data_IF_771224727840
#
_entry.id   IF_771224727840
#
_cell.length_a   1.000
_cell.length_b   1.000
_cell.length_c   1.000
_cell.angle_alpha   90.00
_cell.angle_beta   90.00
_cell.angle_gamma   90.00
#
_symmetry.space_group_name_H-M   'P 1'
#
loop_
_entity.id
_entity.type
_entity.pdbx_description
1 polymer ?
#
# COMPACT_ATOMS: atom_id res chain seq x y z
N UNK A 1 0.89 21.64 15.23
CA UNK A 1 0.69 20.46 14.15
C UNK A 1 2.24 19.76 13.79
N UNK A 2 1.92 18.71 14.46
CA UNK A 2 3.13 17.88 14.79
C UNK A 2 3.40 17.33 13.09
N UNK A 3 5.13 17.74 13.60
CA UNK A 3 5.81 17.20 12.33
C UNK A 3 5.69 15.83 11.55
N UNK A 4 5.53 15.97 10.35
CA UNK A 4 5.57 14.83 9.68
C UNK A 4 6.77 13.61 9.85
N UNK A 5 6.43 12.36 9.90
CA UNK A 5 7.96 11.52 10.39
C UNK A 5 7.81 10.36 9.37
N UNK A 6 8.75 9.61 9.13
CA UNK A 6 9.09 8.76 8.36
C UNK A 6 8.31 7.14 9.52
N UNK A 7 8.34 5.76 8.74
CA UNK A 7 7.79 4.91 9.38
C UNK A 7 8.46 4.41 10.71
N UNK A 8 9.85 4.73 10.51
CA UNK A 8 10.58 4.37 11.73
C UNK A 8 10.24 5.38 13.04
N UNK A 9 9.99 6.89 12.65
CA UNK A 9 9.24 7.58 13.72
C UNK A 9 10.17 8.87 13.65
N UNK A 10 11.44 8.90 13.31
CA UNK A 10 12.53 9.89 12.99
C UNK A 10 11.72 11.15 11.90
N UNK A 11 11.59 12.55 12.48
CA UNK A 11 11.16 12.93 11.67
C UNK A 11 12.24 13.56 10.21
N UNK A 12 11.28 13.53 9.16
CA UNK A 12 11.33 14.19 8.16
C UNK A 12 12.41 15.07 7.69
N UNK A 13 12.41 15.85 8.02
CA UNK A 13 13.50 16.94 8.24
C UNK A 13 14.65 16.60 8.88
N UNK A 14 15.23 15.50 8.99
CA UNK A 14 16.37 14.47 9.40
C UNK A 14 16.84 13.56 8.21
N UNK A 15 15.90 13.61 7.18
CA UNK A 15 16.10 12.53 5.78
C UNK A 15 16.72 13.33 4.82
N UNK A 16 18.17 13.48 5.01
CA UNK A 16 18.98 14.52 4.17
C UNK A 16 20.12 13.00 3.38
N UNK A 17 20.83 13.55 2.10
CA UNK A 17 21.58 12.91 1.25
C UNK A 17 22.63 12.55 2.14
N UNK A 18 23.20 13.12 3.13
CA UNK A 18 24.36 13.31 3.99
C UNK A 18 24.02 11.85 4.90
N UNK A 19 22.84 12.14 5.54
CA UNK A 19 22.48 11.16 6.72
C UNK A 19 22.67 9.82 6.07
N UNK A 20 21.84 9.78 5.03
CA UNK A 20 21.83 8.29 3.96
C UNK A 20 23.40 7.81 4.38
N UNK A 21 24.53 8.70 3.75
CA UNK A 21 25.65 7.94 3.55
C UNK A 21 26.52 7.98 4.64
N UNK A 22 26.14 8.65 5.41
CA UNK A 22 26.20 8.47 6.83
C UNK A 22 26.01 7.30 7.35
N UNK A 23 25.20 6.36 6.88
CA UNK A 23 24.29 5.59 7.34
C UNK A 23 23.36 5.84 8.50
N UNK A 24 22.99 7.20 8.68
CA UNK A 24 22.26 7.30 9.98
C UNK A 24 20.92 7.24 9.53
N UNK A 25 20.31 7.00 8.55
CA UNK A 25 18.85 6.58 7.75
C UNK A 25 18.70 5.28 6.81
N UNK A 26 17.88 4.64 7.65
CA UNK A 26 17.56 3.28 7.39
C UNK A 26 16.61 3.04 5.96
N UNK A 27 16.63 1.96 5.46
CA UNK A 27 15.82 2.12 4.37
C UNK A 27 14.06 2.34 5.54
N UNK A 28 13.69 1.73 6.69
CA UNK A 28 12.40 1.92 6.98
C UNK A 28 12.01 3.62 7.02
N UNK A 29 13.20 4.47 7.27
CA UNK A 29 13.31 5.81 7.61
C UNK A 29 12.49 6.78 6.21
N UNK A 30 12.92 5.89 5.28
CA UNK A 30 12.76 6.68 3.75
C UNK A 30 11.36 6.25 3.08
N UNK A 31 10.90 5.10 4.11
CA UNK A 31 9.20 4.98 3.70
C UNK A 31 8.83 6.09 4.26
N UNK A 32 7.08 5.74 3.34
CA UNK A 32 6.17 7.11 4.01
C UNK A 32 5.37 6.83 5.40
N UNK A 33 5.51 6.85 6.20
CA UNK A 33 4.69 6.94 7.55
C UNK A 33 2.93 6.85 6.92
N UNK A 34 2.43 5.97 7.76
CA UNK A 34 0.72 5.92 7.11
C UNK A 34 0.05 7.01 7.73
N UNK A 35 0.13 7.48 8.71
CA UNK A 35 -0.21 9.17 8.72
C UNK A 35 -0.21 10.30 8.10
N UNK A 36 0.83 9.83 7.30
CA UNK A 36 1.09 10.99 6.26
C UNK A 36 0.28 10.58 4.56
N UNK A 37 -0.18 9.19 4.81
CA UNK A 37 -1.05 8.57 3.83
C UNK A 37 -2.47 9.40 3.42
N UNK A 38 -2.80 9.00 5.23
CA UNK A 38 -3.91 8.94 5.48
C UNK A 38 -3.85 10.79 5.19
N UNK A 39 -3.10 11.33 5.56
CA UNK A 39 -3.73 13.02 5.61
C UNK A 39 -3.22 13.53 4.05
N UNK A 40 -2.92 12.93 3.30
CA UNK A 40 -2.70 13.25 1.63
C UNK A 40 -4.08 12.55 1.34
N UNK A 41 -4.92 11.57 1.32
CA UNK A 41 -5.80 11.16 1.29
C UNK A 41 -7.03 12.17 1.69
N UNK A 42 -7.30 12.74 2.84
CA UNK A 42 -7.92 13.55 3.00
C UNK A 42 -8.24 14.87 2.06
N UNK A 43 -6.65 14.95 1.93
CA UNK A 43 -6.73 16.44 0.68
C UNK A 43 -7.31 16.47 -0.45
N UNK A 44 -6.75 15.05 -1.00
CA UNK A 44 -7.35 14.25 -2.23
C UNK A 44 -8.77 14.54 -2.48
N UNK A 45 -9.47 14.06 -1.22
CA UNK A 45 -11.00 13.90 -0.84
C UNK A 45 -11.60 15.62 -1.54
N UNK A 46 -10.52 16.31 -0.43
CA UNK A 46 -11.37 17.83 -0.45
C UNK A 46 -11.28 18.29 -1.75
N UNK A 47 -10.15 18.11 -2.62
CA UNK A 47 -10.09 18.93 -3.53
C UNK A 47 -10.44 17.66 -5.07
N UNK A 48 -11.31 16.71 -5.10
CA UNK A 48 -12.71 16.51 -5.40
C UNK A 48 -11.48 15.17 -6.36
N UNK A 49 -10.52 14.66 -5.63
CA UNK A 49 -10.25 13.46 -6.18
C UNK A 49 -10.07 12.36 -5.13
N UNK A 50 -11.42 11.24 -5.19
CA UNK A 50 -11.48 10.18 -4.27
C UNK A 50 -10.68 9.07 -4.80
N UNK A 51 -10.27 8.77 -6.19
CA UNK A 51 -9.56 7.91 -6.56
C UNK A 51 -8.01 7.86 -6.23
N UNK A 52 -7.84 8.91 -5.85
CA UNK A 52 -6.41 9.59 -5.20
C UNK A 52 -6.41 8.93 -4.01
N UNK A 53 -7.34 9.28 -3.48
CA UNK A 53 -7.57 9.17 -2.18
C UNK A 53 -7.31 7.24 -1.67
N UNK A 54 -8.10 6.66 -1.80
CA UNK A 54 -8.14 5.74 -1.85
C UNK A 54 -6.78 4.63 -2.12
N UNK A 55 -6.31 4.98 -3.34
CA UNK A 55 -4.86 4.50 -3.74
C UNK A 55 -3.62 5.10 -2.92
N UNK A 56 -4.02 6.30 -1.92
CA UNK A 56 -3.22 7.10 -0.86
C UNK A 56 -3.72 5.96 0.70
N UNK A 57 -4.77 5.54 0.85
CA UNK A 57 -5.31 4.95 1.71
C UNK A 57 -4.69 2.99 1.59
N UNK A 58 -4.60 2.29 0.36
CA UNK A 58 -4.36 0.88 0.34
C UNK A 58 -2.98 1.13 0.26
N UNK A 59 -2.30 2.43 0.05
CA UNK A 59 -1.26 2.23 0.10
C UNK A 59 -0.18 2.57 1.80
N UNK A 60 -1.38 3.09 2.78
CA UNK A 60 -1.21 3.01 4.14
C UNK A 60 -1.25 1.84 5.05
N UNK A 61 -2.39 1.10 4.06
CA UNK A 61 -2.45 -0.11 4.93
C UNK A 61 -1.06 -1.51 4.20
N UNK A 62 -0.66 -1.05 3.27
CA UNK A 62 0.42 -2.15 2.55
C UNK A 62 1.77 -1.84 3.42
N UNK A 63 1.67 -0.08 3.96
CA UNK A 63 3.08 0.23 5.03
C UNK A 63 2.94 -1.32 6.47
N UNK A 64 1.85 -1.61 6.68
CA UNK A 64 1.60 -2.92 7.91
C UNK A 64 2.42 -3.78 6.91
N UNK A 65 2.81 -4.10 6.01
CA UNK A 65 3.05 -5.66 5.32
C UNK A 65 4.51 -5.55 5.23
N UNK A 66 4.96 -6.84 5.37
CA UNK A 66 6.92 -6.99 5.67
C UNK A 66 6.87 -7.31 3.98
N UNK A 67 7.84 -6.35 3.40
CA UNK A 67 8.23 -6.24 1.91
C UNK A 67 7.98 -7.90 1.03
N UNK A 68 8.44 -8.93 1.84
CA UNK A 68 8.25 -10.16 0.85
C UNK A 68 6.45 -10.47 0.52
N UNK A 69 5.48 -9.70 1.24
CA UNK A 69 4.12 -9.78 1.45
C UNK A 69 3.93 -8.85 0.32
N UNK A 70 4.03 -7.71 0.64
CA UNK A 70 3.56 -6.78 -0.47
C UNK A 70 4.09 -7.11 -1.73
N UNK A 71 5.68 -7.44 -1.87
CA UNK A 71 5.76 -8.59 -3.05
C UNK A 71 5.31 -9.74 -3.98
N UNK A 72 4.88 -10.02 -2.95
CA UNK A 72 3.72 -11.26 -3.23
C UNK A 72 2.56 -10.64 -3.76
N UNK A 73 1.64 -9.85 -3.25
CA UNK A 73 0.42 -9.38 -3.84
C UNK A 73 0.88 -8.60 -5.28
N UNK A 74 1.65 -7.89 -5.43
CA UNK A 74 1.64 -7.30 -6.44
C UNK A 74 2.19 -8.81 -7.77
N UNK A 75 2.80 -9.57 -6.94
CA UNK A 75 2.90 -11.41 -8.06
C UNK A 75 1.85 -11.94 -8.36
N UNK A 76 0.87 -11.64 -7.12
CA UNK A 76 -0.47 -12.15 -7.63
C UNK A 76 -1.21 -11.61 -8.59
N UNK A 77 -1.21 -9.89 -8.73
CA UNK A 77 -2.12 -9.23 -9.44
C UNK A 77 -1.47 -9.12 -10.75
N UNK A 78 -0.70 -9.72 -10.91
CA UNK A 78 -0.15 -10.07 -12.76
C UNK A 78 -1.02 -10.86 -13.28
N UNK A 79 -1.37 -10.23 -14.34
CA UNK A 79 -2.34 -11.03 -15.65
C UNK A 79 -1.52 -12.20 -15.55
N UNK A 80 -2.47 -13.04 -15.93
CA UNK A 80 -2.30 -14.82 -15.96
C UNK A 80 -1.10 -15.73 -15.06
N UNK A 81 -1.38 -15.17 -13.86
CA UNK A 81 -0.67 -15.39 -12.34
C UNK A 81 -1.40 -16.43 -11.64
N UNK A 82 -2.69 -15.78 -11.61
CA UNK A 82 -3.81 -16.17 -10.49
C UNK A 82 -4.94 -16.61 -11.00
N UNK A 83 -5.29 -17.94 -10.43
CA UNK A 83 -7.03 -17.70 -10.77
C UNK A 83 -7.90 -16.93 -9.74
N UNK A 84 -8.79 -16.63 -10.21
CA UNK A 84 -9.96 -15.84 -9.42
C UNK A 84 -10.61 -16.39 -7.90
N UNK A 85 -10.06 -17.59 -7.58
CA UNK A 85 -10.38 -18.42 -6.47
C UNK A 85 -8.86 -18.15 -5.57
N UNK A 86 -7.76 -18.28 -6.16
CA UNK A 86 -6.50 -17.44 -5.47
C UNK A 86 -6.76 -16.09 -5.25
N UNK A 87 -7.43 -15.06 -6.03
CA UNK A 87 -7.61 -13.72 -5.85
C UNK A 87 -8.69 -13.37 -4.46
N UNK A 88 -9.51 -14.53 -4.42
CA UNK A 88 -10.25 -14.06 -3.29
C UNK A 88 -9.86 -14.70 -2.02
N UNK A 89 -9.19 -15.77 -1.79
CA UNK A 89 -8.44 -16.30 -0.88
C UNK A 89 -7.65 -15.51 -0.17
N UNK A 90 -6.81 -14.72 -1.32
CA UNK A 90 -5.79 -13.57 -0.74
C UNK A 90 -6.86 -12.53 0.00
N UNK A 91 -7.46 -12.06 -1.05
CA UNK A 91 -8.78 -10.90 -0.57
C UNK A 91 -8.98 -10.96 0.88
N UNK A 92 -9.49 -12.29 1.43
CA UNK A 92 -9.94 -13.12 2.45
C UNK A 92 -9.26 -13.17 3.34
N UNK A 93 -7.87 -13.20 3.32
CA UNK A 93 -6.94 -13.31 4.72
C UNK A 93 -6.54 -11.28 4.72
N UNK A 94 -6.27 -11.24 3.74
CA UNK A 94 -5.93 -9.54 3.76
C UNK A 94 -7.04 -8.73 4.60
N UNK A 95 -8.40 -9.12 4.38
CA UNK A 95 -9.45 -8.51 4.99
C UNK A 95 -9.30 -8.86 7.10
N UNK A 96 -9.94 -10.24 6.92
CA UNK A 96 -9.17 -10.66 8.37
C UNK A 96 -8.32 -10.29 9.17
N UNK A 97 -6.76 -9.38 8.77
CA UNK A 97 -5.58 -9.27 8.49
C UNK A 97 -5.93 -7.44 9.07
N UNK A 98 -7.46 -6.95 8.97
CA UNK A 98 -7.67 -5.65 8.97
C UNK A 98 -6.84 -4.65 7.79
N UNK A 99 -6.92 -5.07 6.80
CA UNK A 99 -6.67 -4.60 5.54
C UNK A 99 -7.51 -4.61 4.69
N UNK A 100 -8.97 -3.59 4.72
CA UNK A 100 -10.40 -4.32 3.99
C UNK A 100 -9.90 -3.45 2.62
N UNK A 101 -9.05 -2.54 2.27
CA UNK A 101 -9.19 -1.61 0.89
C UNK A 101 -8.07 -2.38 0.19
N UNK A 102 -7.05 -2.83 0.70
CA UNK A 102 -6.01 -4.01 -0.05
C UNK A 102 -7.10 -5.43 -0.44
N UNK A 103 -8.00 -5.61 0.32
CA UNK A 103 -8.78 -6.80 0.18
C UNK A 103 -9.96 -6.91 -1.30
N UNK A 104 -10.63 -5.07 -1.04
CA UNK A 104 -11.43 -4.84 -1.96
C UNK A 104 -10.84 -4.81 -3.55
N UNK A 105 -9.65 -4.63 -3.40
CA UNK A 105 -8.52 -4.63 -4.71
C UNK A 105 -8.54 -5.81 -5.28
N UNK A 106 -8.69 -6.78 -4.42
CA UNK A 106 -7.81 -8.15 -4.88
C UNK A 106 -9.26 -8.63 -5.38
N UNK A 107 -10.01 -8.97 -4.61
CA UNK A 107 -11.99 -9.15 -4.67
C UNK A 107 -12.03 -8.73 -6.59
N UNK A 108 -11.92 -7.16 -6.88
CA UNK A 108 -12.59 -6.67 -7.78
C UNK A 108 -11.30 -6.91 -8.76
N UNK A 109 -10.04 -7.25 -8.55
CA UNK A 109 -9.33 -7.87 -9.86
C UNK A 109 -9.56 -9.29 -9.82
N UNK A 110 -10.05 -10.11 -8.99
CA UNK A 110 -10.91 -11.26 -9.49
C UNK A 110 -12.00 -11.10 -10.15
N UNK A 111 -12.80 -10.11 -10.42
CA UNK A 111 -13.75 -10.38 -11.08
C UNK A 111 -13.58 -9.69 -12.65
N UNK A 112 -12.74 -8.77 -12.34
CA UNK A 112 -12.00 -8.23 -13.92
C UNK A 112 -11.66 -9.18 -14.52
N UNK A 113 -10.55 -9.85 -14.14
CA UNK A 113 -9.54 -10.72 -14.81
C UNK A 113 -10.54 -11.93 -15.26
N UNK A 114 -11.25 -12.21 -14.69
CA UNK A 114 -12.07 -13.49 -14.77
C UNK A 114 -12.91 -12.86 -16.05
N UNK A 115 -13.48 -11.84 -16.31
CA UNK A 115 -14.11 -11.23 -17.67
C UNK A 115 -13.48 -10.97 -18.49
N UNK A 116 -12.14 -10.27 -17.97
CA UNK A 116 -11.46 -10.18 -19.60
C UNK A 116 -10.33 -11.26 -20.20
N UNK A 117 -10.56 -12.71 -19.29
CA UNK A 117 -9.42 -13.60 -20.06
C UNK A 117 -8.31 -13.24 -19.67
N UNK A 118 -7.55 -12.25 -18.09
CA UNK A 118 -6.53 -12.29 -17.81
C UNK A 118 -6.55 -13.32 -16.10
N UNK A 119 -7.17 -14.12 -15.93
CA UNK A 119 -7.01 -15.25 -14.91
C UNK A 119 -6.23 -16.56 -15.44
N UNK A 120 -5.39 -16.79 -14.47
CA UNK A 120 -4.26 -18.20 -14.72
C UNK A 120 -5.54 -19.09 -15.23
#
# INVERSE_FOLDING_TARGET
EAPVRALSGKPVDGLTVEAVRAGEVGVADLRIHPETLERQAVVAEQHGNPQLAGNLRRAAELTRLPDDEVLAIYEALRPGRSTPAQLTELAASLDTRGLPRCAALLTEAADVYARRGLSA
#
